data_IF_542699462629
#
_entry.id   IF_542699462629
#
_cell.length_a   1.000
_cell.length_b   1.000
_cell.length_c   1.000
_cell.angle_alpha   90.00
_cell.angle_beta   90.00
_cell.angle_gamma   90.00
#
_symmetry.space_group_name_H-M   'P 1'
#
loop_
_entity.id
_entity.type
_entity.pdbx_description
1 polymer ?
#
# COMPACT_ATOMS: atom_id res chain seq x y z
N UNK A 1 -23.60 -17.59 11.51
CA UNK A 1 -22.54 -16.73 11.19
C UNK A 1 -22.86 -15.47 11.67
N UNK A 2 -21.84 -14.74 12.08
CA UNK A 2 -22.10 -13.07 13.16
C UNK A 2 -22.29 -12.09 11.73
N UNK A 3 -23.12 -11.68 12.24
CA UNK A 3 -23.29 -10.71 11.12
C UNK A 3 -23.68 -8.91 11.64
N UNK A 4 -22.91 -8.71 12.98
CA UNK A 4 -23.33 -7.80 13.95
C UNK A 4 -22.01 -6.81 13.91
N UNK A 5 -20.65 -7.52 13.24
CA UNK A 5 -19.37 -6.90 13.15
C UNK A 5 -18.87 -6.86 14.35
N UNK A 6 -18.97 -7.68 15.55
CA UNK A 6 -18.13 -8.44 16.87
C UNK A 6 -16.95 -9.22 16.36
N UNK A 7 -16.62 -9.68 15.09
CA UNK A 7 -15.16 -10.19 14.64
C UNK A 7 -14.54 -8.48 14.61
N UNK A 8 -13.34 -8.72 14.98
CA UNK A 8 -12.18 -7.99 14.06
C UNK A 8 -11.81 -8.37 13.18
N UNK A 9 -11.52 -7.23 12.64
CA UNK A 9 -11.36 -7.20 10.97
C UNK A 9 -12.67 -7.49 10.02
N UNK A 10 -13.80 -7.38 10.59
CA UNK A 10 -14.59 -8.45 9.64
C UNK A 10 -15.05 -7.92 8.53
N UNK A 11 -15.45 -6.54 8.89
CA UNK A 11 -15.80 -5.48 7.67
C UNK A 11 -14.62 -4.20 7.18
N UNK A 12 -14.53 -4.20 6.36
CA UNK A 12 -13.28 -3.18 5.93
C UNK A 12 -13.73 -2.52 4.33
N UNK A 13 -13.95 -1.33 4.24
CA UNK A 13 -13.74 -0.91 2.68
C UNK A 13 -12.31 -0.19 2.87
N UNK A 14 -11.87 -0.33 1.59
CA UNK A 14 -10.59 0.04 1.38
C UNK A 14 -10.67 1.19 -0.21
N UNK A 15 -9.99 2.25 -0.33
CA UNK A 15 -9.83 3.01 -0.97
C UNK A 15 -8.24 4.22 -1.01
N UNK A 16 -8.18 3.28 -2.75
CA UNK A 16 -6.57 3.95 -2.67
C UNK A 16 -6.55 5.14 -3.99
N UNK A 17 -5.70 6.35 -4.01
CA UNK A 17 -5.44 6.98 -5.16
C UNK A 17 -4.03 6.69 -5.47
N UNK A 18 -3.23 6.63 -6.53
CA UNK A 18 -1.80 6.36 -7.17
C UNK A 18 -1.82 7.35 -7.96
N UNK A 19 -0.74 7.46 -8.24
CA UNK A 19 0.05 8.62 -9.43
C UNK A 19 1.52 8.35 -9.56
N UNK A 20 1.75 8.46 -10.81
CA UNK A 20 3.29 8.72 -11.02
C UNK A 20 3.46 10.13 -11.15
N UNK A 21 4.73 9.97 -10.41
CA UNK A 21 4.96 11.62 -9.93
C UNK A 21 6.25 12.21 -11.00
N UNK A 22 7.22 11.21 -10.91
CA UNK A 22 8.30 11.16 -11.97
C UNK A 22 8.67 9.86 -12.53
N UNK A 23 9.48 10.30 -13.88
CA UNK A 23 10.32 9.06 -14.55
C UNK A 23 11.22 9.72 -15.32
N UNK A 24 11.72 8.93 -15.55
CA UNK A 24 13.02 9.23 -16.32
C UNK A 24 14.38 7.46 -17.15
N UNK A 25 13.74 7.68 -18.39
CA UNK A 25 14.15 6.33 -18.76
C UNK A 25 13.75 5.24 -17.87
N UNK A 26 14.38 3.97 -17.38
CA UNK A 26 14.22 3.07 -17.25
C UNK A 26 13.68 3.56 -15.90
N UNK A 27 13.66 4.45 -14.94
CA UNK A 27 12.70 4.77 -13.82
C UNK A 27 12.08 5.34 -13.61
N UNK A 28 11.25 5.32 -12.38
CA UNK A 28 9.84 5.74 -12.19
C UNK A 28 9.31 5.70 -10.55
N UNK A 29 9.12 7.02 -10.40
CA UNK A 29 8.19 6.70 -9.02
C UNK A 29 7.16 7.21 -8.98
N UNK A 30 6.13 6.67 -8.07
CA UNK A 30 4.91 6.78 -8.14
C UNK A 30 3.88 6.91 -6.42
N UNK A 31 3.69 8.13 -6.38
CA UNK A 31 3.14 8.15 -4.73
C UNK A 31 1.57 7.17 -4.66
N UNK A 32 1.12 7.06 -3.68
CA UNK A 32 -0.08 6.64 -3.12
C UNK A 32 -0.55 7.03 -1.82
N UNK A 33 -1.71 7.35 -1.41
CA UNK A 33 -2.77 7.43 -0.23
C UNK A 33 -3.70 6.63 -0.30
N UNK A 34 -3.84 5.99 0.80
CA UNK A 34 -5.40 5.59 1.20
C UNK A 34 -6.07 5.60 2.29
N UNK A 35 -7.00 4.99 2.59
CA UNK A 35 -7.79 5.17 3.73
C UNK A 35 -8.93 3.70 3.60
N UNK A 36 -9.14 3.05 4.69
CA UNK A 36 -9.48 2.43 5.51
C UNK A 36 -11.05 2.74 6.59
N UNK A 37 -12.19 2.27 6.25
CA UNK A 37 -13.41 2.53 7.10
C UNK A 37 -13.96 1.08 6.87
N UNK A 38 -14.97 1.55 7.99
CA UNK A 38 -16.35 0.38 8.19
C UNK A 38 -17.51 1.48 8.28
N UNK A 39 -18.94 0.70 8.19
CA UNK A 39 -19.92 1.56 8.63
C UNK A 39 -20.51 0.64 9.54
N UNK A 40 -19.87 -0.15 10.38
CA UNK A 40 -20.55 -1.04 10.99
C UNK A 40 -19.80 -0.92 12.54
N UNK A 41 -18.37 -0.62 12.83
CA UNK A 41 -16.95 -0.91 13.17
C UNK A 41 -15.94 0.21 13.34
N UNK A 42 -15.59 0.68 14.15
CA UNK A 42 -14.36 1.76 14.53
C UNK A 42 -13.49 1.15 13.68
N UNK A 43 -13.49 -0.11 14.19
CA UNK A 43 -11.91 -1.20 14.11
C UNK A 43 -12.27 -1.86 12.42
N UNK A 44 -11.11 -2.09 11.85
CA UNK A 44 -10.68 -2.50 10.54
C UNK A 44 -9.36 -3.37 10.34
N UNK A 45 -9.78 -4.29 9.42
CA UNK A 45 -8.16 -4.74 8.88
C UNK A 45 -6.89 -3.63 9.00
N UNK A 46 -6.60 -2.27 8.63
CA UNK A 46 -6.40 -1.29 8.64
C UNK A 46 -5.98 -0.23 9.80
N UNK A 47 -7.03 0.08 10.63
CA UNK A 47 -7.22 0.81 11.39
C UNK A 47 -7.78 0.51 13.04
N UNK A 48 -6.85 0.96 13.94
CA UNK A 48 -7.43 0.90 15.01
C UNK A 48 -8.84 1.89 16.05
N UNK A 49 -8.70 2.76 15.49
CA UNK A 49 -9.69 4.28 15.42
C UNK A 49 -10.66 4.40 14.60
N UNK A 50 -11.40 5.60 14.80
CA UNK A 50 -12.09 5.97 13.55
C UNK A 50 -11.04 6.72 13.02
N UNK A 51 -10.17 6.89 12.76
CA UNK A 51 -9.12 7.72 11.75
C UNK A 51 -9.17 7.80 10.48
N UNK A 52 -10.02 6.68 9.97
CA UNK A 52 -10.02 5.99 8.45
C UNK A 52 -9.25 6.45 7.49
N UNK A 53 -7.90 6.94 7.66
CA UNK A 53 -6.60 6.87 6.91
C UNK A 53 -5.41 6.04 7.27
N UNK A 54 -4.80 5.01 6.25
CA UNK A 54 -4.43 4.06 6.20
C UNK A 54 -3.23 4.27 4.95
N UNK A 55 -2.14 3.90 5.16
CA UNK A 55 -1.27 4.06 3.84
C UNK A 55 -1.29 5.16 3.17
N UNK A 56 -0.66 6.66 4.51
CA UNK A 56 -0.72 7.75 3.98
C UNK A 56 0.93 7.95 3.56
N UNK A 57 1.16 8.41 2.17
CA UNK A 57 2.44 8.84 1.86
C UNK A 57 3.07 7.22 1.49
N UNK A 58 2.89 6.38 0.87
CA UNK A 58 3.06 5.10 0.19
C UNK A 58 4.16 5.73 -1.12
N UNK A 59 5.37 5.72 -0.75
CA UNK A 59 6.34 5.87 -2.12
C UNK A 59 6.53 4.62 -2.79
N UNK A 60 6.93 3.97 -3.73
CA UNK A 60 6.92 3.17 -4.79
C UNK A 60 8.08 3.61 -5.93
N UNK A 61 9.10 3.51 -5.71
CA UNK A 61 10.53 3.45 -6.75
C UNK A 61 9.99 2.16 -7.69
N UNK A 62 10.40 1.98 -8.89
CA UNK A 62 10.87 1.19 -9.83
C UNK A 62 11.97 1.19 -10.59
N UNK A 63 12.28 0.34 -11.09
CA UNK A 63 13.82 0.03 -11.85
C UNK A 63 13.98 -1.16 -12.78
N UNK A 64 13.83 -0.83 -13.90
CA UNK A 64 14.86 -1.76 -14.98
C UNK A 64 15.95 -2.09 -14.75
N UNK A 65 16.24 -2.73 -14.06
CA UNK A 65 18.02 -3.17 -14.42
C UNK A 65 19.02 -4.33 -15.46
N UNK A 66 19.57 -3.70 -16.13
CA UNK A 66 20.25 -4.50 -17.10
C UNK A 66 21.19 -5.60 -16.66
N UNK A 67 20.96 -6.92 -16.80
CA UNK A 67 21.58 -7.58 -16.62
C UNK A 67 22.38 -8.57 -18.00
N UNK A 68 23.24 -7.97 -18.28
CA UNK A 68 23.67 -8.95 -19.63
C UNK A 68 22.54 -8.38 -20.81
N UNK A 69 21.84 -9.51 -21.70
CA UNK A 69 20.61 -9.74 -22.40
C UNK A 69 19.36 -9.69 -21.72
N UNK A 70 19.68 -9.66 -19.93
CA UNK A 70 17.90 -9.44 -19.28
C UNK A 70 18.07 -8.52 -19.05
N UNK A 71 16.44 -8.37 -19.13
CA UNK A 71 15.89 -6.81 -18.22
C UNK A 71 15.25 -7.27 -16.85
N UNK A 72 15.98 -6.74 -15.96
CA UNK A 72 15.29 -7.36 -14.47
C UNK A 72 14.55 -6.24 -14.11
N UNK A 73 12.83 -5.93 -14.05
CA UNK A 73 12.45 -4.96 -13.57
C UNK A 73 12.71 -5.76 -11.47
N UNK A 74 13.15 -3.97 -11.01
CA UNK A 74 12.80 -3.88 -9.38
C UNK A 74 11.86 -2.99 -8.93
N UNK A 75 11.06 -3.30 -7.80
CA UNK A 75 10.29 -2.11 -7.18
C UNK A 75 10.69 -2.45 -5.91
N UNK A 76 10.36 -1.16 -5.28
CA UNK A 76 10.88 -1.13 -3.67
C UNK A 76 9.81 -0.02 -3.66
N UNK A 77 8.70 -0.31 -2.11
CA UNK A 77 7.07 0.24 -2.32
C UNK A 77 7.74 0.43 -0.21
N UNK A 78 8.44 1.64 -0.01
CA UNK A 78 7.85 1.78 1.44
C UNK A 78 6.51 2.24 1.87
N UNK A 79 5.46 2.01 3.04
CA UNK A 79 3.95 2.36 3.24
C UNK A 79 4.28 2.41 4.67
N UNK A 80 3.65 3.43 5.33
CA UNK A 80 3.27 3.96 6.76
C UNK A 80 1.54 3.85 7.01
N UNK A 81 1.43 3.02 7.52
CA UNK A 81 0.12 3.26 8.47
C UNK A 81 0.30 3.93 10.01
N UNK A 82 -0.46 5.03 9.69
CA UNK A 82 -0.23 5.64 11.27
C UNK A 82 -1.21 5.07 12.14
N UNK A 83 -2.39 4.61 12.05
CA UNK A 83 -3.42 3.63 13.06
C UNK A 83 -2.86 2.76 13.66
N UNK A 84 -1.86 2.02 13.34
CA UNK A 84 -1.31 0.74 13.36
C UNK A 84 0.57 1.27 13.88
N UNK A 85 0.56 2.55 13.91
CA UNK A 85 2.17 3.02 14.33
C UNK A 85 3.43 1.89 13.04
N UNK A 86 2.62 1.79 11.62
CA UNK A 86 3.33 0.25 11.10
C UNK A 86 4.03 0.58 9.81
N UNK A 87 5.02 0.90 9.59
CA UNK A 87 6.07 0.69 8.00
C UNK A 87 6.08 -0.63 7.68
N UNK A 88 5.81 -0.46 6.90
CA UNK A 88 6.13 -1.73 5.58
C UNK A 88 6.99 -1.34 4.64
N UNK A 89 8.21 -2.17 4.28
CA UNK A 89 9.51 -2.38 3.49
C UNK A 89 9.01 -3.29 2.40
N UNK A 90 8.68 -3.00 1.23
CA UNK A 90 8.57 -4.08 0.23
C UNK A 90 9.34 -4.19 -1.05
N UNK A 91 10.22 -5.27 -1.09
CA UNK A 91 10.80 -5.35 -2.58
C UNK A 91 10.36 -6.05 -3.39
N UNK A 92 9.84 -6.41 -4.89
CA UNK A 92 9.39 -6.57 -5.66
C UNK A 92 10.21 -6.60 -6.52
N UNK A 93 10.61 -7.98 -7.26
CA UNK A 93 11.36 -8.15 -8.16
C UNK A 93 10.42 -9.42 -9.32
N UNK A 94 10.99 -9.24 -10.64
CA UNK A 94 9.90 -10.09 -11.40
C UNK A 94 10.97 -11.39 -12.45
N UNK A 95 10.79 -12.59 -12.49
CA UNK A 95 12.03 -13.32 -12.99
C UNK A 95 10.58 -14.14 -13.50
N UNK A 96 11.53 -14.30 -15.24
CA UNK A 96 10.86 -14.98 -16.54
C UNK A 96 11.10 -16.06 -16.71
#
# INVERSE_FOLDING_TARGET
>A
MQTDGSLEDSWTHYFEVSSKVWEKGDSSLSLFAGGAWSFVTDKTFYTEGAGNLINVGGATFNKNVKLGTYNLPIGVTAMWNPEKEKTVLQVDFTIF
#
